data_IF_341804614154
#
_entry.id   IF_341804614154
#
_cell.length_a   1.000
_cell.length_b   1.000
_cell.length_c   1.000
_cell.angle_alpha   90.00
_cell.angle_beta   90.00
_cell.angle_gamma   90.00
#
_symmetry.space_group_name_H-M   'P 1'
#
loop_
_entity.id
_entity.type
_entity.pdbx_description
1 polymer ?
#
# COMPACT_ATOMS: atom_id res chain seq x y z
N UNK A 1 5.77 17.40 -18.75
CA UNK A 1 4.64 17.71 -18.58
C UNK A 1 4.76 18.98 -17.55
N UNK A 2 3.79 20.24 -17.92
CA UNK A 2 3.81 21.16 -16.99
C UNK A 2 2.25 21.28 -16.12
N UNK A 3 2.32 20.89 -14.99
CA UNK A 3 0.91 21.16 -14.06
C UNK A 3 0.95 22.38 -13.76
N UNK A 4 -0.51 23.29 -13.68
CA UNK A 4 -1.10 23.87 -13.68
C UNK A 4 -1.86 24.60 -12.15
N UNK A 5 -1.48 25.24 -11.39
CA UNK A 5 -2.42 25.49 -10.24
C UNK A 5 -2.78 26.80 -10.71
N UNK A 6 -4.04 27.21 -10.36
CA UNK A 6 -4.75 28.23 -10.69
C UNK A 6 -4.82 29.28 -9.11
N UNK A 7 -4.26 30.44 -9.54
CA UNK A 7 -4.19 31.78 -7.81
C UNK A 7 -5.87 31.90 -7.55
N UNK A 8 -6.04 30.59 -6.44
CA UNK A 8 -6.81 30.85 -5.36
C UNK A 8 -6.53 30.64 -4.09
N UNK A 9 -6.87 31.31 -2.65
CA UNK A 9 -6.47 31.03 -2.03
C UNK A 9 -6.73 29.32 -1.04
N UNK A 10 -7.41 28.46 -1.80
CA UNK A 10 -7.43 27.29 -1.12
C UNK A 10 -6.20 26.93 -2.16
N UNK A 11 -5.63 27.39 -2.66
CA UNK A 11 -4.65 26.11 -3.35
C UNK A 11 -2.92 26.73 -2.72
N UNK A 12 -3.09 27.88 -2.42
CA UNK A 12 -1.89 28.56 -1.24
C UNK A 12 -1.72 27.24 0.06
N UNK A 13 -3.40 26.96 0.61
CA UNK A 13 -3.27 26.73 2.41
C UNK A 13 -3.20 25.22 1.94
N UNK A 14 -3.10 25.03 0.89
CA UNK A 14 -3.03 23.18 0.54
C UNK A 14 -1.30 23.10 0.00
N UNK A 15 -0.90 24.28 -0.43
CA UNK A 15 0.75 24.04 -0.84
C UNK A 15 1.30 24.39 0.79
N UNK A 16 0.93 24.51 1.78
CA UNK A 16 2.00 25.48 2.52
C UNK A 16 1.55 23.77 3.80
N UNK A 17 0.49 23.50 3.63
CA UNK A 17 0.19 21.98 4.34
C UNK A 17 0.79 20.91 3.95
N UNK A 18 0.93 20.72 2.42
CA UNK A 18 1.73 20.09 1.78
C UNK A 18 3.23 20.32 1.84
N UNK A 19 4.01 21.39 1.57
CA UNK A 19 4.88 21.55 2.20
C UNK A 19 5.00 21.21 3.97
N UNK A 20 4.87 21.35 4.85
CA UNK A 20 4.70 21.18 6.17
C UNK A 20 4.80 19.75 6.45
N UNK A 21 4.11 19.02 5.87
CA UNK A 21 4.14 17.12 5.49
C UNK A 21 5.17 16.89 4.80
N UNK A 22 6.45 17.61 4.75
CA UNK A 22 8.00 17.40 3.96
C UNK A 22 7.76 17.08 2.56
N UNK A 23 5.90 16.99 1.49
CA UNK A 23 6.30 16.46 0.61
C UNK A 23 6.96 17.93 -0.23
N UNK A 24 8.21 17.64 -0.80
CA UNK A 24 9.07 18.85 -1.38
C UNK A 24 8.82 19.13 -3.17
N UNK A 25 8.00 20.18 -3.45
CA UNK A 25 8.00 20.37 -4.80
C UNK A 25 8.47 22.02 -5.01
N UNK A 26 9.19 21.71 -6.31
CA UNK A 26 10.08 22.70 -6.95
C UNK A 26 9.29 23.89 -7.83
N UNK A 27 9.75 25.24 -7.29
CA UNK A 27 8.95 26.28 -8.07
C UNK A 27 9.60 26.57 -9.02
N UNK A 28 9.32 26.08 -10.51
CA UNK A 28 9.92 26.49 -11.39
C UNK A 28 8.99 28.28 -12.33
N UNK A 29 10.26 29.29 -12.34
CA UNK A 29 10.12 30.48 -13.33
C UNK A 29 9.98 30.58 -14.35
N UNK A 30 9.16 30.53 -15.41
CA UNK A 30 9.33 30.99 -16.79
C UNK A 30 8.57 32.39 -17.24
N UNK A 31 10.00 33.23 -17.77
CA UNK A 31 9.65 34.22 -18.49
C UNK A 31 8.82 34.23 -19.71
N UNK A 32 8.00 34.43 -19.75
CA UNK A 32 6.93 35.36 -20.52
C UNK A 32 6.22 36.52 -20.14
N UNK A 33 5.50 37.28 -21.34
CA UNK A 33 4.83 38.39 -20.58
C UNK A 33 3.93 38.27 -20.45
N UNK A 34 2.85 38.34 -19.57
CA UNK A 34 1.71 37.81 -19.34
C UNK A 34 1.29 36.57 -18.15
N UNK A 35 0.60 37.27 -17.07
CA UNK A 35 0.53 36.33 -16.26
C UNK A 35 1.36 35.36 -15.14
N UNK A 36 1.58 35.61 -14.13
CA UNK A 36 2.51 34.80 -13.37
C UNK A 36 1.65 33.22 -13.10
N UNK A 37 1.92 32.49 -13.73
CA UNK A 37 1.28 30.83 -13.95
C UNK A 37 2.33 30.00 -13.07
N UNK A 38 1.69 29.40 -12.13
CA UNK A 38 2.61 28.85 -11.07
C UNK A 38 2.50 26.99 -11.52
N UNK A 39 3.35 26.59 -11.83
CA UNK A 39 3.75 25.02 -12.31
C UNK A 39 4.60 24.16 -11.45
N UNK A 40 3.64 23.32 -11.08
CA UNK A 40 4.09 22.34 -10.02
C UNK A 40 5.11 21.12 -11.00
N UNK A 41 5.88 20.55 -10.17
CA UNK A 41 6.64 19.26 -10.90
C UNK A 41 7.12 18.80 -9.84
N UNK A 42 6.71 17.22 -9.90
CA UNK A 42 7.54 16.43 -8.85
C UNK A 42 8.72 17.02 -9.33
N UNK A 43 9.92 16.83 -7.59
CA UNK A 43 11.11 16.81 -7.97
C UNK A 43 11.58 15.82 -7.98
N UNK A 44 11.50 14.96 -9.52
CA UNK A 44 12.83 13.80 -9.66
C UNK A 44 14.35 14.22 -9.29
N UNK A 45 14.98 13.89 -9.07
CA UNK A 45 16.69 14.23 -8.57
C UNK A 45 16.99 14.15 -10.31
N UNK A 46 17.70 15.26 -10.83
CA UNK A 46 18.32 15.12 -11.96
C UNK A 46 19.75 14.14 -11.75
N UNK A 47 19.55 12.71 -11.25
CA UNK A 47 20.58 11.80 -11.19
C UNK A 47 20.50 10.92 -12.79
N UNK A 48 22.16 10.58 -13.18
CA UNK A 48 21.76 9.35 -14.17
C UNK A 48 20.81 8.17 -13.30
N UNK A 49 19.95 7.90 -14.36
CA UNK A 49 18.76 6.46 -14.03
C UNK A 49 18.22 6.55 -12.61
N UNK A 50 16.97 7.09 -12.31
CA UNK A 50 15.93 7.02 -11.34
C UNK A 50 15.60 5.96 -10.91
N UNK A 51 16.46 4.54 -10.84
CA UNK A 51 16.48 3.45 -10.64
C UNK A 51 17.43 3.33 -9.35
N UNK A 52 17.87 4.14 -8.70
CA UNK A 52 19.12 3.80 -7.90
C UNK A 52 18.77 3.52 -6.50
N UNK A 53 17.72 4.90 -5.59
CA UNK A 53 17.15 4.93 -4.63
C UNK A 53 16.01 3.77 -4.15
N UNK A 54 14.99 3.18 -4.71
CA UNK A 54 14.37 2.21 -4.46
C UNK A 54 14.46 0.84 -4.51
N UNK A 55 15.77 0.80 -5.49
CA UNK A 55 16.42 -0.55 -5.44
C UNK A 55 17.32 -0.36 -4.34
N UNK A 56 18.19 0.39 -3.94
CA UNK A 56 19.06 0.48 -2.49
C UNK A 56 18.31 -0.02 -1.56
N UNK A 57 16.94 0.48 -1.39
CA UNK A 57 16.44 0.08 0.06
C UNK A 57 16.06 -1.94 -0.15
N UNK A 58 15.87 -1.87 -1.03
CA UNK A 58 15.12 -3.55 -1.52
C UNK A 58 16.55 -3.93 -1.38
N UNK A 59 17.86 -3.87 -1.84
CA UNK A 59 18.51 -4.23 -1.83
C UNK A 59 19.02 -4.51 -0.29
N UNK A 60 19.55 -3.55 0.18
CA UNK A 60 19.75 -3.27 2.11
C UNK A 60 18.73 -4.11 2.58
N UNK A 61 17.48 -4.35 1.84
CA UNK A 61 16.49 -4.99 3.14
C UNK A 61 16.01 -3.83 4.26
N UNK A 62 16.38 -2.73 4.17
CA UNK A 62 15.91 -1.53 5.31
C UNK A 62 14.80 -1.05 4.41
N UNK A 63 13.63 -0.35 4.54
CA UNK A 63 12.84 0.04 4.52
C UNK A 63 12.22 1.48 5.23
N UNK A 64 11.63 2.40 5.02
CA UNK A 64 11.75 3.50 6.46
C UNK A 64 10.05 2.69 6.90
N UNK A 65 10.10 3.46 8.28
CA UNK A 65 9.00 2.38 9.27
C UNK A 65 7.53 3.32 8.45
N UNK A 66 6.68 2.76 9.16
CA UNK A 66 5.08 3.51 8.85
C UNK A 66 4.45 3.09 7.51
N UNK A 67 3.53 3.14 6.99
CA UNK A 67 1.98 2.76 5.76
C UNK A 67 2.97 3.42 4.70
N UNK A 68 2.50 2.68 3.76
CA UNK A 68 2.67 2.33 2.17
C UNK A 68 2.02 2.44 1.41
N UNK A 69 1.93 3.38 0.50
CA UNK A 69 0.83 3.56 -0.58
C UNK A 69 1.48 3.05 -1.70
N UNK A 70 0.58 1.81 -2.60
CA UNK A 70 0.85 1.10 -3.39
C UNK A 70 -0.13 1.27 -4.56
N UNK A 71 0.45 1.10 -5.81
CA UNK A 71 -0.81 1.41 -7.08
C UNK A 71 0.28 0.90 -8.30
N UNK A 72 -1.01 -0.35 -8.77
CA UNK A 72 -0.66 -1.12 -10.18
C UNK A 72 -1.01 -0.43 -11.50
N UNK A 73 -0.16 -0.59 -12.30
CA UNK A 73 -0.82 0.12 -13.84
C UNK A 73 -0.74 -1.90 -14.52
N UNK A 74 -2.07 -1.74 -15.22
CA UNK A 74 -1.83 -3.22 -15.81
C UNK A 74 -2.65 -3.06 -17.18
N UNK A 75 -2.43 -4.10 -17.69
CA UNK A 75 -2.22 -4.17 -19.41
C UNK A 75 -4.01 -5.85 -19.68
N UNK A 76 -4.45 -5.77 -20.46
CA UNK A 76 -4.98 -6.82 -21.08
C UNK A 76 -4.23 -8.29 -21.55
N UNK A 77 -4.21 -9.61 -20.60
CA UNK A 77 -3.51 -10.63 -21.33
C UNK A 77 -4.91 -11.70 -21.74
N UNK A 78 -4.70 -12.60 -22.73
CA UNK A 78 -5.47 -13.70 -23.05
C UNK A 78 -6.68 -13.39 -23.81
N UNK A 79 -7.41 -14.11 -24.34
CA UNK A 79 -8.74 -13.92 -25.43
C UNK A 79 -9.48 -12.90 -24.18
N UNK A 80 -9.69 -13.28 -23.37
CA UNK A 80 -10.82 -12.82 -22.41
C UNK A 80 -10.47 -11.37 -21.82
N UNK A 81 -9.33 -10.61 -22.42
CA UNK A 81 -8.54 -9.46 -22.17
C UNK A 81 -8.44 -9.02 -20.93
N UNK A 82 -8.36 -9.93 -20.03
CA UNK A 82 -8.37 -10.13 -17.87
C UNK A 82 -6.77 -9.23 -18.00
N UNK A 83 -7.18 -8.32 -17.00
CA UNK A 83 -6.08 -7.65 -16.38
C UNK A 83 -5.05 -8.42 -15.35
N UNK A 84 -3.76 -7.96 -16.20
CA UNK A 84 -2.64 -8.42 -15.30
C UNK A 84 -1.50 -7.73 -15.40
N UNK A 85 -0.97 -7.90 -13.99
CA UNK A 85 -0.18 -6.51 -13.32
C UNK A 85 1.37 -6.26 -14.91
N UNK A 86 1.08 -4.95 -15.09
CA UNK A 86 2.52 -4.71 -15.92
C UNK A 86 3.43 -3.38 -15.03
N UNK A 87 2.87 -3.00 -13.93
CA UNK A 87 3.62 -1.83 -13.40
C UNK A 87 3.01 -1.83 -12.09
N UNK A 88 4.47 -1.86 -11.18
CA UNK A 88 3.37 -1.55 -9.67
C UNK A 88 4.55 -0.12 -9.23
N UNK A 89 3.87 0.42 -8.32
CA UNK A 89 4.86 1.78 -7.83
C UNK A 89 4.35 1.78 -6.23
N UNK A 90 5.18 1.55 -5.26
CA UNK A 90 5.48 1.71 -3.93
C UNK A 90 5.86 2.68 -3.24
N UNK A 91 5.33 3.83 -2.53
CA UNK A 91 6.06 5.41 -1.62
C UNK A 91 6.00 4.63 -0.48
N UNK A 92 6.80 5.33 0.14
CA UNK A 92 6.73 5.15 1.83
C UNK A 92 5.65 6.89 2.15
N UNK A 93 5.82 7.04 3.33
CA UNK A 93 4.29 8.28 4.08
C UNK A 93 5.29 9.05 3.37
N UNK A 94 5.96 9.18 3.84
CA UNK A 94 6.55 10.75 3.28
C UNK A 94 6.39 11.21 1.29
N UNK A 95 6.10 10.45 0.98
CA UNK A 95 6.06 10.03 -0.33
C UNK A 95 7.55 9.90 -1.65
N UNK A 96 8.34 9.38 -0.89
CA UNK A 96 9.17 9.02 -1.16
C UNK A 96 9.28 7.69 -2.29
N UNK A 97 10.05 7.46 -3.37
CA UNK A 97 9.53 5.79 -4.41
C UNK A 97 10.39 4.88 -3.16
N UNK A 98 9.87 4.02 -3.05
CA UNK A 98 10.54 2.44 -2.47
C UNK A 98 10.96 1.71 -3.66
N UNK A 99 9.58 1.71 -4.47
CA UNK A 99 9.96 0.58 -5.76
C UNK A 99 8.79 0.90 -6.52
N UNK A 100 9.21 0.64 -7.96
CA UNK A 100 8.87 1.48 -9.19
C UNK A 100 9.60 0.12 -10.04
N UNK A 101 8.64 -0.45 -10.92
CA UNK A 101 9.21 -1.64 -11.38
C UNK A 101 7.93 -1.83 -12.82
N UNK A 102 8.20 -2.46 -13.94
CA UNK A 102 7.55 -2.86 -14.85
C UNK A 102 7.83 -4.40 -14.65
N UNK A 103 6.46 -4.96 -14.71
CA UNK A 103 6.34 -6.37 -14.77
C UNK A 103 5.54 -7.21 -15.88
N UNK A 104 6.59 -8.06 -16.19
CA UNK A 104 6.09 -9.32 -17.56
C UNK A 104 5.15 -10.22 -17.36
N UNK A 105 3.32 -10.09 -17.44
CA UNK A 105 3.01 -10.87 -17.01
C UNK A 105 3.26 -12.27 -17.87
N UNK A 106 2.99 -13.23 -16.67
CA UNK A 106 2.81 -14.77 -17.32
C UNK A 106 2.21 -14.80 -18.94
N UNK A 107 1.10 -14.41 -18.73
CA UNK A 107 0.38 -14.59 -20.04
C UNK A 107 0.80 -13.21 -21.20
N UNK A 108 0.60 -13.73 -22.30
CA UNK A 108 0.19 -13.24 -23.53
C UNK A 108 -0.10 -11.40 -23.35
N UNK A 109 0.71 -10.18 -23.57
CA UNK A 109 -0.11 -9.31 -23.52
C UNK A 109 -1.30 -9.18 -24.97
N UNK A 110 -2.27 -9.00 -24.78
CA UNK A 110 -2.99 -9.12 -26.12
C UNK A 110 -3.45 -7.07 -26.18
N UNK A 111 -3.68 -6.58 -25.42
CA UNK A 111 -3.84 -4.99 -25.24
C UNK A 111 -2.87 -4.53 -23.76
N UNK A 112 -2.29 -3.12 -24.53
CA UNK A 112 -1.42 -2.71 -23.25
C UNK A 112 -2.10 -1.60 -22.92
N UNK A 113 -3.52 -1.25 -23.06
CA UNK A 113 -4.22 -0.43 -22.36
C UNK A 113 -3.47 0.99 -21.85
N UNK A 114 -2.72 1.07 -22.85
CA UNK A 114 -1.73 2.47 -23.27
C UNK A 114 -2.36 3.96 -22.51
N UNK A 115 -3.22 4.02 -23.06
CA UNK A 115 -4.08 5.47 -22.50
C UNK A 115 -4.46 5.62 -21.03
N UNK A 116 -4.73 4.51 -20.52
CA UNK A 116 -5.04 4.13 -18.84
C UNK A 116 -3.51 4.29 -18.05
N UNK A 117 -2.83 2.87 -18.73
CA UNK A 117 -1.19 2.09 -17.95
C UNK A 117 -0.36 3.05 -18.09
N UNK A 118 -0.19 4.20 -18.97
CA UNK A 118 0.87 4.49 -19.41
C UNK A 118 1.98 3.62 -20.64
N UNK A 119 1.78 2.15 -20.16
CA UNK A 119 2.45 0.77 -20.71
C UNK A 119 2.54 1.08 -22.37
N UNK A 120 3.69 0.83 -22.64
CA UNK A 120 4.48 0.44 -24.17
C UNK A 120 4.84 -1.15 -24.13
N UNK A 121 4.74 -1.95 -25.45
CA UNK A 121 5.74 -2.73 -25.76
C UNK A 121 7.23 -2.57 -25.54
N UNK A 122 7.36 -1.39 -25.53
CA UNK A 122 9.01 -0.93 -25.40
C UNK A 122 9.35 -0.91 -23.71
N UNK A 123 8.74 -0.83 -22.90
CA UNK A 123 8.75 -1.14 -21.70
C UNK A 123 8.80 -2.43 -21.40
N UNK A 124 8.92 -3.61 -22.15
CA UNK A 124 8.82 -4.69 -21.90
C UNK A 124 10.06 -5.40 -22.18
N UNK A 125 10.88 -4.77 -22.75
CA UNK A 125 12.25 -4.96 -22.45
C UNK A 125 13.16 -5.19 -21.01
N UNK A 126 12.61 -4.20 -20.70
CA UNK A 126 13.06 -3.60 -19.05
C UNK A 126 12.22 -4.42 -18.07
N UNK A 127 11.39 -4.85 -18.44
CA UNK A 127 10.17 -5.43 -17.36
C UNK A 127 11.15 -7.12 -17.13
N UNK A 128 10.68 -7.12 -15.67
CA UNK A 128 11.78 -8.45 -14.82
C UNK A 128 10.60 -9.52 -14.76
N UNK A 129 10.48 -10.55 -14.44
CA UNK A 129 9.47 -11.74 -14.02
C UNK A 129 7.90 -11.41 -12.92
N UNK A 130 6.82 -11.85 -13.27
CA UNK A 130 5.84 -11.41 -12.41
C UNK A 130 5.89 -11.88 -11.39
N UNK A 131 6.81 -13.13 -10.95
CA UNK A 131 7.00 -13.50 -9.51
C UNK A 131 7.85 -12.96 -8.77
N UNK A 132 9.15 -12.32 -9.96
CA UNK A 132 10.12 -11.86 -8.62
C UNK A 132 9.11 -10.65 -8.30
N UNK A 133 8.37 -10.11 -9.16
CA UNK A 133 7.69 -8.32 -8.66
C UNK A 133 7.05 -8.57 -7.18
N UNK A 134 6.64 -9.97 -7.84
CA UNK A 134 5.46 -10.40 -6.17
C UNK A 134 5.96 -10.30 -5.21
N UNK A 135 7.35 -11.31 -5.20
CA UNK A 135 8.15 -11.59 -3.81
C UNK A 135 8.73 -10.08 -3.23
N UNK A 136 9.00 -9.23 -4.38
CA UNK A 136 9.56 -8.03 -3.40
C UNK A 136 8.27 -7.27 -3.29
N UNK A 137 7.33 -7.08 -3.70
CA UNK A 137 6.14 -6.38 -3.13
C UNK A 137 5.97 -6.53 -1.78
N UNK A 138 6.18 -7.86 -1.45
CA UNK A 138 5.96 -8.73 -0.02
C UNK A 138 6.52 -8.19 0.61
N UNK A 139 8.10 -8.44 -0.07
CA UNK A 139 8.78 -7.62 1.21
C UNK A 139 9.12 -6.85 1.61
N UNK A 140 8.32 -6.23 0.64
CA UNK A 140 7.86 -4.67 1.01
C UNK A 140 7.53 -4.30 2.13
N UNK A 141 5.84 -4.83 1.85
CA UNK A 141 4.37 -4.23 2.37
C UNK A 141 4.52 -5.38 4.08
N UNK A 142 5.23 -6.78 3.67
CA UNK A 142 5.33 -7.73 4.85
C UNK A 142 6.83 -7.93 4.87
N UNK A 143 7.75 -6.95 6.01
CA UNK A 143 9.37 -7.59 5.43
C UNK A 143 9.06 -8.05 6.72
N UNK A 144 8.32 -8.60 8.03
CA UNK A 144 8.41 -9.42 8.93
C UNK A 144 7.68 -10.76 8.97
N UNK A 145 7.69 -11.54 8.86
CA UNK A 145 6.86 -12.98 8.22
C UNK A 145 6.01 -12.88 9.37
N UNK A 146 4.02 -12.63 8.82
CA UNK A 146 3.51 -12.24 9.61
C UNK A 146 2.97 -11.26 10.72
N UNK A 147 3.96 -10.96 11.87
CA UNK A 147 4.43 -10.25 12.80
C UNK A 147 4.28 -8.53 12.83
N UNK A 148 4.78 -8.32 11.80
CA UNK A 148 4.50 -6.55 11.35
C UNK A 148 4.43 -6.10 9.78
N UNK A 149 3.18 -6.71 9.58
CA UNK A 149 2.48 -6.51 8.97
C UNK A 149 2.56 -4.89 8.56
N UNK A 150 3.06 -4.04 6.92
CA UNK A 150 2.28 -3.01 7.44
C UNK A 150 1.29 -1.63 6.55
N UNK A 151 0.64 -1.01 7.23
CA UNK A 151 -0.42 -0.64 6.64
C UNK A 151 -0.23 -0.09 5.08
N UNK A 152 -0.82 -0.60 4.64
CA UNK A 152 -1.10 -0.43 2.83
C UNK A 152 -2.50 0.48 2.47
N UNK A 153 -1.44 1.90 1.86
CA UNK A 153 -2.91 2.62 1.54
C UNK A 153 -2.80 2.27 -0.36
N UNK A 154 -4.24 2.19 -0.89
CA UNK A 154 -4.57 2.33 -2.13
C UNK A 154 -5.82 3.06 -2.43
N UNK A 155 -5.53 3.09 -3.78
CA UNK A 155 -7.48 3.29 -4.30
C UNK A 155 -8.20 2.21 -5.09
N UNK A 156 -9.17 2.13 -4.44
CA UNK A 156 -9.53 0.80 -5.39
C UNK A 156 -8.53 -0.63 -5.01
N UNK A 157 -8.26 -0.54 -3.82
CA UNK A 157 -6.89 -1.81 -4.13
C UNK A 157 -7.26 -3.00 -3.70
N UNK A 158 -7.93 -3.44 -4.24
CA UNK A 158 -8.49 -4.43 -4.28
C UNK A 158 -8.00 -5.40 -5.68
N UNK A 159 -7.88 -4.20 -6.66
CA UNK A 159 -7.80 -4.46 -7.76
C UNK A 159 -6.16 -4.64 -7.92
N UNK A 160 -5.42 -4.08 -7.44
CA UNK A 160 -4.06 -4.21 -7.28
C UNK A 160 -3.85 -5.01 -6.73
N UNK A 161 -3.94 -5.71 -5.64
CA UNK A 161 -4.18 -7.06 -4.66
C UNK A 161 -4.67 -8.35 -5.64
N UNK A 162 -5.81 -8.42 -6.67
CA UNK A 162 -6.18 -9.14 -7.33
C UNK A 162 -4.95 -9.53 -8.42
N UNK A 163 -4.31 -8.34 -9.27
CA UNK A 163 -3.36 -8.32 -10.49
C UNK A 163 -1.96 -8.79 -9.18
N UNK A 164 -1.79 -8.83 -7.88
CA UNK A 164 -0.61 -9.06 -7.62
C UNK A 164 -0.01 -10.81 -7.07
N UNK A 165 -1.58 -11.06 -6.99
CA UNK A 165 -1.99 -12.72 -6.76
C UNK A 165 -1.84 -12.34 -4.99
N UNK A 166 -2.20 -11.26 -4.16
CA UNK A 166 -1.43 -10.89 -2.92
C UNK A 166 -2.69 -11.21 -2.59
N UNK A 167 -3.25 -12.07 -0.97
CA UNK A 167 -4.40 -11.72 0.22
C UNK A 167 -3.36 -10.67 1.54
N UNK A 168 -4.17 -9.99 1.47
CA UNK A 168 -3.81 -8.75 2.54
C UNK A 168 -4.63 -9.15 3.73
N UNK A 169 -3.80 -8.72 5.06
CA UNK A 169 -5.18 -8.87 6.24
C UNK A 169 -6.11 -7.06 5.92
N UNK A 170 -7.19 -7.21 6.39
CA UNK A 170 -8.22 -5.92 5.94
C UNK A 170 -8.00 -5.16 7.15
N UNK A 171 -7.69 -4.89 8.02
CA UNK A 171 -7.76 -4.48 8.99
C UNK A 171 -6.26 -3.41 8.53
N UNK A 172 -5.27 -3.87 7.64
CA UNK A 172 -4.38 -3.00 7.46
C UNK A 172 -4.75 -2.41 6.40
N UNK A 173 -5.67 -2.46 5.61
CA UNK A 173 -5.80 -2.00 4.53
C UNK A 173 -6.64 -0.80 4.42
N UNK A 174 -6.07 0.42 4.00
CA UNK A 174 -6.71 1.80 4.39
C UNK A 174 -6.79 2.71 2.47
N UNK A 175 -8.08 2.15 1.93
CA UNK A 175 -8.33 1.95 0.80
C UNK A 175 -9.16 3.59 1.10
N UNK A 176 -8.54 4.62 -0.15
CA UNK A 176 -9.11 6.00 -0.52
C UNK A 176 -10.32 5.83 -1.24
N UNK A 177 -10.83 5.48 -1.74
CA UNK A 177 -11.88 5.26 -3.04
C UNK A 177 -12.86 5.14 -1.93
N UNK A 178 -13.17 4.12 -1.36
CA UNK A 178 -14.09 4.29 -0.28
C UNK A 178 -14.17 4.77 1.31
N UNK A 179 -13.02 5.18 1.90
CA UNK A 179 -12.88 6.02 2.87
C UNK A 179 -13.84 7.20 3.17
N UNK A 180 -14.77 6.94 4.44
CA UNK A 180 -15.29 8.17 4.95
C UNK A 180 -15.08 9.16 5.13
N UNK A 181 -13.45 9.08 5.49
CA UNK A 181 -12.58 10.18 6.09
C UNK A 181 -11.84 11.04 5.06
N UNK A 182 -11.66 10.43 4.33
CA UNK A 182 -11.47 11.35 3.04
C UNK A 182 -12.59 12.20 2.25
N UNK A 183 -13.60 11.51 2.22
CA UNK A 183 -14.83 12.10 1.49
C UNK A 183 -15.41 12.71 2.16
N UNK A 184 -15.56 12.57 3.98
CA UNK A 184 -15.91 14.05 4.91
C UNK A 184 -15.01 15.14 4.74
N UNK A 185 -14.02 14.79 4.59
CA UNK A 185 -13.18 16.06 4.09
C UNK A 185 -13.38 17.17 3.14
N UNK A 186 -12.88 16.09 2.41
CA UNK A 186 -13.49 16.59 0.43
C UNK A 186 -15.01 17.06 0.60
N UNK A 187 -15.74 16.87 1.43
CA UNK A 187 -17.76 17.39 1.66
C UNK A 187 -18.07 16.60 0.48
N UNK A 188 -17.87 15.70 0.08
CA UNK A 188 -18.59 15.10 -1.34
C UNK A 188 -19.39 13.50 -0.30
N UNK A 189 -20.54 13.13 -1.19
CA UNK A 189 -21.21 12.08 -0.59
C UNK A 189 -20.06 10.85 0.04
N UNK A 190 -20.75 10.15 1.06
CA UNK A 190 -19.94 9.03 1.28
C UNK A 190 -20.20 7.53 1.27
N UNK A 191 -21.31 8.11 0.50
CA UNK A 191 -22.07 6.30 -0.61
C UNK A 191 -21.14 6.22 -1.66
N UNK A 192 -21.05 4.73 -2.32
CA UNK A 192 -19.68 4.75 -2.80
C UNK A 192 -18.90 4.93 -2.98
N UNK A 193 -17.75 4.48 -4.12
CA UNK A 193 -16.71 5.05 -4.08
C UNK A 193 -16.08 6.18 -4.82
N UNK A 194 -15.53 6.98 -4.69
CA UNK A 194 -14.84 8.32 -5.23
C UNK A 194 -13.62 8.28 -6.13
N UNK A 195 -13.77 8.98 -7.11
CA UNK A 195 -12.40 8.84 -7.96
C UNK A 195 -11.31 9.74 -7.51
N UNK A 196 -10.17 9.04 -7.47
CA UNK A 196 -8.63 9.68 -6.85
C UNK A 196 -8.95 10.96 -7.70
N UNK A 197 -9.05 11.32 -9.13
CA UNK A 197 -8.92 12.60 -9.73
C UNK A 197 -9.49 13.69 -9.17
N UNK A 198 -10.63 12.94 -8.22
CA UNK A 198 -11.72 14.07 -7.42
C UNK A 198 -11.23 14.31 -6.47
N UNK A 199 -11.11 13.42 -5.67
CA UNK A 199 -10.05 13.68 -4.24
C UNK A 199 -8.77 14.23 -4.21
N UNK A 200 -7.74 14.16 -5.14
CA UNK A 200 -6.65 14.61 -5.24
C UNK A 200 -7.05 15.96 -6.02
N UNK A 201 -7.95 15.98 -6.48
CA UNK A 201 -8.30 18.06 -7.16
C UNK A 201 -8.98 18.73 -5.89
N UNK A 202 -9.96 18.37 -5.21
CA UNK A 202 -10.59 18.73 -4.34
C UNK A 202 -9.83 18.59 -2.64
N UNK A 203 -8.93 18.17 -2.48
CA UNK A 203 -8.33 17.86 -1.22
C UNK A 203 -6.51 18.12 -1.59
N UNK A 204 -6.45 17.95 -2.47
CA UNK A 204 -4.83 18.46 -2.79
C UNK A 204 -4.70 19.70 -3.82
N UNK A 205 -5.59 20.08 -4.29
CA UNK A 205 -5.45 21.22 -5.30
C UNK A 205 -5.18 21.04 -6.68
N UNK A 206 -4.67 19.16 -6.62
CA UNK A 206 -3.76 18.51 -7.85
C UNK A 206 -4.50 17.65 -9.23
N UNK A 207 -4.13 18.35 -10.57
CA UNK A 207 -4.81 17.41 -11.61
C UNK A 207 -3.95 16.45 -12.00
N UNK A 208 -4.40 15.64 -10.89
CA UNK A 208 -3.20 13.85 -11.76
C UNK A 208 -4.43 13.07 -12.70
N UNK A 209 -3.71 12.24 -13.59
CA UNK A 209 -4.46 11.53 -14.76
C UNK A 209 -4.71 12.39 -15.41
N UNK A 210 -4.03 13.64 -16.07
CA UNK A 210 -4.48 14.60 -17.21
C UNK A 210 -4.01 13.75 -18.68
N UNK A 211 -3.26 12.60 -18.74
CA UNK A 211 -3.41 11.86 -19.93
C UNK A 211 -3.27 10.32 -19.60
N UNK A 212 -2.16 10.17 -19.69
CA UNK A 212 -2.11 8.48 -18.95
C UNK A 212 -1.89 8.31 -17.58
N UNK A 213 -2.26 7.09 -17.05
CA UNK A 213 -1.48 7.15 -15.65
C UNK A 213 -0.34 7.14 -15.33
N UNK A 214 -0.13 7.02 -14.26
CA UNK A 214 1.12 7.30 -13.52
C UNK A 214 1.33 6.18 -12.09
N UNK A 215 1.46 5.18 -11.98
CA UNK A 215 1.46 4.47 -10.70
C UNK A 215 2.28 4.97 -9.78
N UNK A 216 3.22 6.05 -10.05
CA UNK A 216 4.19 6.70 -9.00
C UNK A 216 3.05 7.91 -8.37
N UNK A 217 2.11 8.59 -9.66
CA UNK A 217 1.82 9.90 -8.85
C UNK A 217 0.29 9.30 -8.11
N UNK A 218 -0.56 8.28 -8.90
CA UNK A 218 -1.22 7.74 -8.06
C UNK A 218 -0.65 7.72 -6.82
N UNK A 219 -0.29 6.08 -6.74
CA UNK A 219 0.16 6.25 -4.89
C UNK A 219 0.74 7.51 -4.65
N UNK A 220 1.70 8.82 -4.88
CA UNK A 220 1.73 9.73 -4.01
C UNK A 220 0.33 10.23 -3.43
N UNK A 221 -0.49 10.16 -4.45
CA UNK A 221 -1.46 11.17 -4.17
C UNK A 221 -2.48 10.75 -3.24
N UNK A 222 -2.52 9.51 -3.14
CA UNK A 222 -3.72 8.09 -2.20
C UNK A 222 -2.66 8.50 -0.99
N UNK A 223 -1.11 8.33 -1.47
CA UNK A 223 -0.79 8.72 0.41
C UNK A 223 -1.02 10.20 0.70
N UNK A 224 -0.34 11.15 0.18
CA UNK A 224 -0.72 12.13 0.55
C UNK A 224 -2.59 12.63 1.17
N UNK A 225 -3.47 12.04 0.41
CA UNK A 225 -4.81 12.19 0.89
C UNK A 225 -5.14 10.90 2.24
N UNK A 226 -4.21 10.04 2.01
CA UNK A 226 -4.37 9.02 3.66
C UNK A 226 -3.62 10.62 5.14
N UNK A 227 -2.61 10.68 4.39
CA UNK A 227 -2.11 12.08 5.64
C UNK A 227 -2.57 13.03 6.16
N UNK A 228 -3.70 13.47 5.09
CA UNK A 228 -5.06 14.23 5.42
C UNK A 228 -5.91 13.91 6.83
N UNK A 229 -5.99 12.45 6.63
CA UNK A 229 -7.10 11.90 7.42
C UNK A 229 -6.50 10.70 8.45
N UNK A 230 -5.20 10.49 8.34
CA UNK A 230 -4.54 9.55 9.18
C UNK A 230 -4.60 9.53 10.73
N UNK A 231 -4.58 10.69 10.93
CA UNK A 231 -4.79 10.52 12.49
C UNK A 231 -6.31 10.30 13.17
N UNK A 232 -7.65 10.70 12.35
CA UNK A 232 -8.92 10.51 12.31
C UNK A 232 -9.04 9.37 11.99
N UNK A 233 -8.28 8.79 11.33
CA UNK A 233 -8.95 7.06 10.31
C UNK A 233 -8.31 6.17 11.61
N UNK A 234 -6.91 6.18 11.73
CA UNK A 234 -6.33 5.32 12.86
C UNK A 234 -6.92 5.47 14.46
N UNK A 235 -7.20 6.83 14.91
CA UNK A 235 -7.84 6.87 16.40
C UNK A 235 -9.00 6.22 16.51
N UNK A 236 -10.15 5.88 15.26
CA UNK A 236 -11.44 5.57 14.37
C UNK A 236 -11.10 3.85 14.66
N UNK A 237 -9.84 3.56 14.20
CA UNK A 237 -9.71 2.22 13.50
C UNK A 237 -9.50 1.49 15.36
N UNK A 238 -8.65 2.11 16.14
CA UNK A 238 -7.92 2.02 17.66
C UNK A 238 -9.33 1.57 18.59
N UNK A 239 -9.96 2.35 18.63
CA UNK A 239 -11.65 2.57 19.06
C UNK A 239 -12.02 1.03 19.22
N UNK A 240 -12.71 1.13 17.96
CA UNK A 240 -13.32 0.03 16.98
C UNK A 240 -12.49 -1.21 17.58
N UNK A 241 -11.13 -1.40 17.57
CA UNK A 241 -10.72 -2.89 17.84
C UNK A 241 -10.89 -2.94 19.52
N UNK A 242 -10.58 -1.57 19.94
CA UNK A 242 -10.60 -1.98 21.69
C UNK A 242 -12.30 -2.33 21.84
N UNK A 243 -13.20 -1.69 21.77
CA UNK A 243 -14.43 -1.91 21.44
C UNK A 243 -15.02 -3.83 20.87
N UNK A 244 -14.17 -4.24 20.15
CA UNK A 244 -14.43 -5.82 19.24
C UNK A 244 -13.98 -6.81 20.64
N UNK A 245 -12.25 -6.24 20.95
CA UNK A 245 -11.49 -6.84 22.41
C UNK A 245 -12.36 -6.52 23.70
N UNK A 246 -13.34 -5.81 23.64
CA UNK A 246 -14.05 -5.63 25.19
C UNK A 246 -15.41 -7.04 24.98
N UNK A 247 -15.81 -6.76 23.65
CA UNK A 247 -17.36 -7.88 23.63
C UNK A 247 -16.38 -9.19 23.59
N UNK A 248 -15.61 -9.64 23.09
CA UNK A 248 -15.05 -10.48 23.09
C UNK A 248 -14.85 -11.38 24.38
N UNK A 249 -14.15 -10.47 25.43
CA UNK A 249 -14.35 -10.91 27.01
C UNK A 249 -15.86 -10.46 28.00
N UNK A 250 -16.23 -10.33 27.34
CA UNK A 250 -17.96 -10.03 27.49
C UNK A 250 -18.70 -10.94 27.46
N UNK A 251 -18.30 -11.51 26.47
CA UNK A 251 -19.27 -12.71 25.63
C UNK A 251 -18.18 -14.33 26.41
N UNK A 252 -17.15 -14.11 26.41
CA UNK A 252 -16.55 -15.15 27.60
C UNK A 252 -16.90 -15.66 28.98
N UNK A 253 -16.89 -14.24 29.33
CA UNK A 253 -17.56 -14.05 30.62
C UNK A 253 -18.78 -14.65 30.85
N UNK A 254 -19.84 -14.54 30.24
CA UNK A 254 -21.17 -14.70 30.30
C UNK A 254 -21.43 -16.39 30.29
N UNK A 255 -20.34 -16.89 28.83
CA UNK A 255 -20.34 -18.24 28.67
C UNK A 255 -19.49 -19.10 30.21
N UNK A 256 -19.24 -18.61 30.96
CA UNK A 256 -18.19 -18.97 32.09
C UNK A 256 -19.14 -18.91 33.30
N UNK A 257 -20.25 -18.24 32.93
CA UNK A 257 -21.18 -18.31 34.38
C UNK A 257 -22.40 -19.36 34.17
N UNK A 258 -22.83 -19.77 32.59
CA UNK A 258 -23.60 -21.07 32.76
C UNK A 258 -23.19 -22.35 32.40
N UNK A 259 -22.09 -22.70 33.25
CA UNK A 259 -22.18 -24.12 33.80
C UNK A 259 -23.03 -24.43 34.95
N UNK A 260 -24.50 -24.71 34.64
CA UNK A 260 -24.77 -25.86 34.89
C UNK A 260 -24.19 -27.16 35.30
N UNK A 261 -24.76 -27.77 36.62
CA UNK A 261 -24.10 -29.04 36.95
C UNK A 261 -24.76 -30.13 35.99
N UNK A 262 -23.85 -30.87 35.43
CA UNK A 262 -24.48 -32.40 35.15
C UNK A 262 -23.29 -33.10 36.14
N UNK A 263 -24.34 -33.91 36.67
CA UNK A 263 -23.52 -34.80 37.71
C UNK A 263 -22.54 -35.83 37.34
N UNK A 264 -21.25 -35.80 37.98
CA UNK A 264 -20.66 -36.88 38.00
C UNK A 264 -21.00 -38.07 37.89
N UNK A 265 -20.25 -39.49 37.19
CA UNK A 265 -20.29 -40.51 38.32
C UNK A 265 -19.15 -40.79 38.90
N UNK A 266 -18.96 -41.17 40.04
CA UNK A 266 -18.35 -42.24 40.12
C UNK A 266 -16.56 -42.33 40.09
N UNK A 267 -16.04 -42.19 41.50
CA UNK A 267 -14.89 -43.21 41.49
C UNK A 267 -14.54 -43.96 41.44
N UNK A 268 -13.59 -44.61 40.78
CA UNK A 268 -12.20 -45.13 41.51
C UNK A 268 -11.61 -45.79 40.59
N UNK A 269 -10.09 -45.48 41.39
CA UNK A 269 -8.78 -46.54 41.68
C UNK A 269 -7.52 -45.64 40.17
N UNK A 270 -6.72 -45.49 40.74
CA UNK A 270 -5.51 -44.83 40.46
C UNK A 270 -4.82 -46.07 40.08
N UNK A 271 -3.72 -45.58 39.42
CA UNK A 271 -2.26 -46.27 39.69
C UNK A 271 -1.21 -44.85 38.78
N UNK A 272 -0.53 -44.84 39.52
CA UNK A 272 1.07 -44.26 39.47
C UNK A 272 1.98 -45.28 39.12
N UNK A 273 2.27 -44.59 37.48
CA UNK A 273 3.73 -44.90 36.77
C UNK A 273 3.48 -44.32 35.40
N UNK A 274 4.42 -43.02 35.42
CA UNK A 274 5.59 -43.34 34.48
C UNK A 274 5.78 -41.44 34.27
N UNK A 275 7.09 -41.24 34.95
CA UNK A 275 8.07 -40.27 35.00
C UNK A 275 8.84 -40.22 33.16
N UNK A 276 8.88 -39.45 32.47
CA UNK A 276 10.02 -38.88 31.64
C UNK A 276 10.02 -37.24 31.27
N UNK A 277 11.28 -37.12 31.93
CA UNK A 277 11.69 -35.54 31.66
C UNK A 277 11.49 -36.37 30.22
N UNK A 278 11.72 -34.60 29.51
CA UNK A 278 12.74 -34.05 28.78
C UNK A 278 12.64 -32.66 27.99
N UNK A 279 13.59 -31.93 28.35
CA UNK A 279 13.43 -30.53 27.53
C UNK A 279 13.88 -31.17 26.17
N UNK A 280 14.10 -31.12 25.08
CA UNK A 280 15.17 -30.78 23.73
C UNK A 280 15.05 -29.57 23.26
N UNK A 281 16.27 -29.22 22.87
CA UNK A 281 16.93 -28.14 22.23
C UNK A 281 17.12 -28.60 20.70
N UNK A 282 16.98 -27.87 19.92
CA UNK A 282 17.72 -28.48 18.62
C UNK A 282 18.52 -27.18 18.08
N UNK A 283 19.73 -27.53 18.17
CA UNK A 283 21.07 -26.94 17.39
C UNK A 283 21.33 -27.21 15.94
N UNK A 284 21.76 -26.54 14.68
CA UNK A 284 22.22 -26.72 13.77
C UNK A 284 24.11 -27.17 13.84
N UNK A 285 24.42 -28.49 13.29
CA UNK A 285 25.36 -28.80 13.16
C UNK A 285 25.57 -29.03 11.36
N UNK A 286 26.77 -27.89 10.88
CA UNK A 286 27.28 -27.93 9.85
C UNK A 286 28.61 -29.42 9.78
N UNK A 287 28.05 -30.07 8.54
CA UNK A 287 28.73 -31.21 7.94
C UNK A 287 29.38 -30.71 6.49
N UNK A 288 30.47 -29.98 6.72
CA UNK A 288 31.55 -30.32 5.28
C UNK A 288 32.19 -31.46 5.78
N UNK A 289 32.29 -32.51 5.19
CA UNK A 289 33.94 -32.65 3.85
C UNK A 289 33.74 -34.22 3.07
N UNK A 290 33.92 -34.05 2.37
CA UNK A 290 34.87 -34.97 1.56
C UNK A 290 34.44 -36.73 0.87
N UNK A 291 35.01 -36.72 -0.58
CA UNK A 291 35.05 -37.84 -0.79
C UNK A 291 33.83 -39.06 -0.92
N UNK A 292 33.68 -39.25 -2.17
CA UNK A 292 33.78 -40.34 -3.50
C UNK A 292 33.13 -40.54 -4.43
#
# INVERSE_FOLDING_TARGET
MELVCTRGAAGLVVYRQLYDMGLRWKKKKKHRPGGKRLTMQPVVPKGPENTTVGLQYLRDNIFPEGPVALDCEMVGVGDDYRSALARVSIVAHDGTVLYDVISRPEEAITDYRTRWSGIRPSDMERAIPFESVREQVLRIIAPMSYLQNRTVVGHAIYNDFGVLKIEYPQELIRDIATSPYAKAKARIPIKGPAALRHLAYVLLGLRIQCKEHSSIEDAQATMAIYRLVEKEWEADLRKKAAKRLRNIKTDTADANTESKSFPLPFSSKVNDSALLSDDEYWTAVEENDSSA
#
